data_IF_830336120922
#
_entry.id   IF_830336120922
#
_cell.length_a   1.000
_cell.length_b   1.000
_cell.length_c   1.000
_cell.angle_alpha   90.00
_cell.angle_beta   90.00
_cell.angle_gamma   90.00
#
_symmetry.space_group_name_H-M   'P 1'
#
loop_
_entity.id
_entity.type
_entity.pdbx_description
1 polymer ?
#
# COMPACT_ATOMS: atom_id res chain seq x y z
N UNK A 1 -71.66 -15.96 39.84
CA UNK A 1 -70.83 -16.39 41.19
C UNK A 1 -69.19 -16.23 41.20
N UNK A 2 -69.11 -15.11 41.78
CA UNK A 2 -67.32 -14.60 41.52
C UNK A 2 -66.91 -14.11 42.87
N UNK A 3 -65.45 -14.68 43.46
CA UNK A 3 -65.54 -14.47 44.29
C UNK A 3 -64.56 -13.30 44.64
N UNK A 4 -64.70 -12.33 45.94
CA UNK A 4 -64.20 -11.53 45.93
C UNK A 4 -63.15 -11.28 46.91
N UNK A 5 -62.01 -11.29 46.47
CA UNK A 5 -60.73 -11.08 47.26
C UNK A 5 -59.57 -10.37 46.43
N UNK A 6 -60.22 -8.84 46.52
CA UNK A 6 -59.22 -8.31 45.89
C UNK A 6 -58.46 -7.65 47.34
N UNK A 7 -56.69 -7.95 47.15
CA UNK A 7 -56.17 -7.48 47.89
C UNK A 7 -54.64 -6.58 47.09
N UNK A 8 -54.94 -5.62 47.15
CA UNK A 8 -53.73 -4.54 47.44
C UNK A 8 -52.64 -4.90 46.56
N UNK A 9 -52.25 -4.17 45.23
CA UNK A 9 -50.46 -3.94 45.20
C UNK A 9 -50.07 -3.22 46.28
N UNK A 10 -49.58 -3.32 47.21
CA UNK A 10 -48.42 -2.91 47.89
C UNK A 10 -46.80 -2.21 47.20
N UNK A 11 -46.99 -1.23 46.42
CA UNK A 11 -45.88 -0.52 45.53
C UNK A 11 -45.03 -0.86 46.42
N UNK A 12 -44.12 -1.68 46.20
CA UNK A 12 -42.75 -1.94 46.99
C UNK A 12 -41.64 -0.37 46.24
N UNK A 13 -41.43 0.92 46.82
CA UNK A 13 -40.25 1.34 46.28
C UNK A 13 -38.86 0.89 46.40
N UNK A 14 -38.74 0.91 45.29
CA UNK A 14 -37.64 0.06 45.15
C UNK A 14 -36.35 1.84 45.50
N UNK A 15 -35.75 1.05 46.65
CA UNK A 15 -34.94 2.03 46.94
C UNK A 15 -33.35 2.00 46.56
N UNK A 16 -32.88 2.75 45.81
CA UNK A 16 -31.67 2.78 45.07
C UNK A 16 -30.20 3.09 45.58
N UNK A 17 -30.28 1.92 47.00
CA UNK A 17 -29.26 2.20 47.45
C UNK A 17 -28.22 1.00 47.04
N UNK A 18 -27.43 1.17 46.26
CA UNK A 18 -27.05 -0.15 45.83
C UNK A 18 -25.65 -0.33 46.84
N UNK A 19 -25.87 -1.75 47.76
CA UNK A 19 -25.02 -2.10 48.33
C UNK A 19 -24.25 -2.51 47.21
N UNK A 20 -22.86 -1.77 47.55
CA UNK A 20 -21.47 -1.83 47.35
C UNK A 20 -21.31 -3.03 48.62
N UNK A 21 -21.34 -4.39 48.33
CA UNK A 21 -21.09 -5.22 49.48
C UNK A 21 -19.45 -4.95 49.21
N UNK A 22 -19.50 -4.91 50.96
CA UNK A 22 -18.28 -4.92 51.62
C UNK A 22 -18.02 -6.53 51.57
N UNK A 23 -17.73 -7.40 50.56
CA UNK A 23 -17.57 -8.78 50.24
C UNK A 23 -15.88 -9.44 51.32
N UNK A 24 -16.36 -9.68 52.07
CA UNK A 24 -14.59 -10.55 52.17
C UNK A 24 -13.95 -11.36 51.15
N UNK A 25 -12.85 -11.14 50.88
CA UNK A 25 -12.40 -11.69 49.98
C UNK A 25 -12.42 -12.77 49.82
N UNK A 26 -13.13 -13.65 48.92
CA UNK A 26 -12.74 -15.13 48.39
C UNK A 26 -11.64 -15.74 49.01
N UNK A 27 -11.82 -16.55 49.59
CA UNK A 27 -10.26 -17.43 50.05
C UNK A 27 -9.93 -18.09 48.51
N UNK A 28 -8.81 -18.51 48.77
CA UNK A 28 -7.69 -18.63 47.10
C UNK A 28 -8.30 -20.02 47.27
N UNK A 29 -8.48 -20.91 48.47
CA UNK A 29 -9.11 -22.45 48.07
C UNK A 29 -10.59 -22.51 47.59
N UNK A 30 -11.47 -21.67 47.71
CA UNK A 30 -12.35 -21.58 47.02
C UNK A 30 -12.89 -21.15 45.39
N UNK A 31 -12.22 -20.42 45.63
CA UNK A 31 -11.76 -19.68 43.92
C UNK A 31 -10.78 -20.54 43.14
N UNK A 32 -10.24 -21.82 43.31
CA UNK A 32 -9.77 -22.76 42.79
C UNK A 32 -10.73 -23.88 42.72
N UNK A 33 -11.70 -24.36 43.51
CA UNK A 33 -12.48 -25.37 43.56
C UNK A 33 -13.58 -24.73 42.57
N UNK A 34 -13.84 -23.31 42.51
CA UNK A 34 -14.97 -23.11 41.49
C UNK A 34 -14.35 -22.91 40.06
N UNK A 35 -13.18 -22.47 39.65
CA UNK A 35 -12.26 -22.68 38.63
C UNK A 35 -11.98 -23.98 38.15
N UNK A 36 -11.66 -24.95 39.04
CA UNK A 36 -11.92 -26.60 38.22
C UNK A 36 -13.44 -26.62 38.00
N UNK A 37 -13.98 -26.42 38.44
CA UNK A 37 -15.67 -27.09 38.32
C UNK A 37 -16.15 -26.19 37.09
N UNK A 38 -15.89 -25.00 36.35
CA UNK A 38 -16.07 -24.61 35.30
C UNK A 38 -14.92 -25.07 34.48
N UNK A 39 -13.87 -25.69 34.57
CA UNK A 39 -12.63 -26.36 33.37
C UNK A 39 -13.46 -27.42 33.42
N UNK A 40 -14.02 -28.48 34.32
CA UNK A 40 -14.76 -29.61 33.67
C UNK A 40 -15.84 -29.30 33.12
N UNK A 41 -16.48 -28.64 33.68
CA UNK A 41 -17.71 -28.09 32.53
C UNK A 41 -17.50 -27.92 31.16
N UNK A 42 -16.42 -27.20 30.74
CA UNK A 42 -15.97 -26.44 29.58
C UNK A 42 -15.49 -27.60 28.67
N UNK A 43 -14.69 -28.76 29.82
CA UNK A 43 -14.39 -30.14 29.47
C UNK A 43 -15.36 -30.59 28.71
N UNK A 44 -16.45 -31.01 29.47
CA UNK A 44 -17.45 -31.51 28.96
C UNK A 44 -18.37 -31.14 27.88
N UNK A 45 -18.37 -29.65 27.79
CA UNK A 45 -19.04 -29.11 26.45
C UNK A 45 -17.96 -28.93 25.01
N UNK A 46 -16.91 -29.77 25.18
CA UNK A 46 -15.62 -29.60 24.39
C UNK A 46 -15.43 -28.29 23.88
N UNK A 47 -16.06 -27.16 24.70
CA UNK A 47 -15.37 -26.15 24.66
C UNK A 47 -13.98 -25.87 25.41
N UNK A 48 -12.97 -26.97 26.02
CA UNK A 48 -11.92 -26.79 26.83
C UNK A 48 -11.13 -27.89 26.19
N UNK A 49 -9.62 -27.89 26.13
CA UNK A 49 -9.18 -29.14 25.88
C UNK A 49 -8.31 -29.64 27.47
N UNK A 50 -8.72 -30.03 28.26
CA UNK A 50 -8.51 -30.55 29.71
C UNK A 50 -6.84 -30.75 29.87
N UNK A 51 -6.07 -31.25 28.82
CA UNK A 51 -4.48 -30.97 29.23
C UNK A 51 -4.07 -29.94 28.65
N UNK A 52 -4.38 -29.16 28.33
CA UNK A 52 -3.87 -28.27 27.83
C UNK A 52 -4.23 -26.31 27.96
N UNK A 53 -5.69 -26.26 28.93
CA UNK A 53 -6.32 -25.33 29.58
C UNK A 53 -6.82 -24.50 27.79
N UNK A 54 -6.56 -24.78 26.81
CA UNK A 54 -6.85 -24.41 25.63
C UNK A 54 -8.28 -24.44 25.25
N UNK A 55 -8.45 -23.80 24.24
CA UNK A 55 -9.79 -24.07 23.49
C UNK A 55 -9.30 -24.93 22.38
N UNK A 56 -10.54 -26.26 23.24
CA UNK A 56 -10.31 -27.00 21.96
C UNK A 56 -10.27 -26.85 20.18
N UNK A 57 -9.53 -28.05 19.15
CA UNK A 57 -9.28 -27.68 17.80
C UNK A 57 -10.59 -27.71 17.29
N UNK A 58 -11.72 -28.41 17.86
CA UNK A 58 -12.94 -28.51 17.35
C UNK A 58 -13.68 -27.01 17.31
N UNK A 59 -13.75 -26.57 18.58
CA UNK A 59 -14.48 -25.64 18.92
C UNK A 59 -13.57 -24.14 18.17
N UNK A 60 -12.03 -24.04 18.28
CA UNK A 60 -11.76 -23.46 16.80
C UNK A 60 -12.17 -23.28 16.12
N UNK A 61 -11.70 -24.35 15.25
CA UNK A 61 -11.99 -24.55 13.56
C UNK A 61 -13.54 -23.86 13.74
N UNK A 62 -15.07 -24.01 14.44
CA UNK A 62 -16.18 -23.70 14.51
C UNK A 62 -16.46 -22.16 14.37
N UNK A 63 -15.08 -21.37 15.32
CA UNK A 63 -15.79 -20.12 15.57
C UNK A 63 -14.51 -19.00 15.19
N UNK A 64 -13.23 -19.78 15.01
CA UNK A 64 -12.18 -18.66 14.62
C UNK A 64 -12.66 -18.32 12.96
N UNK A 65 -12.23 -17.20 12.83
CA UNK A 65 -12.54 -16.57 11.98
C UNK A 65 -11.56 -15.22 11.78
N UNK A 66 -10.53 -14.71 10.53
CA UNK A 66 -9.56 -14.06 10.32
C UNK A 66 -10.36 -13.16 8.79
N UNK A 67 -9.64 -12.10 9.25
CA UNK A 67 -9.98 -11.21 7.53
C UNK A 67 -9.02 -10.01 7.64
N UNK A 68 -8.00 -10.07 6.57
CA UNK A 68 -7.29 -9.47 6.11
C UNK A 68 -7.81 -8.49 5.15
N UNK A 69 -7.96 -7.28 5.53
CA UNK A 69 -8.85 -6.12 4.54
C UNK A 69 -7.18 -5.15 4.81
N UNK A 70 -6.65 -5.04 3.44
CA UNK A 70 -5.62 -3.84 2.47
C UNK A 70 -6.89 -2.89 1.92
N UNK A 71 -6.76 -1.85 3.08
CA UNK A 71 -7.49 -0.36 2.64
C UNK A 71 -6.37 0.22 1.66
N UNK A 72 -6.74 0.62 0.47
CA UNK A 72 -6.48 1.51 -0.97
C UNK A 72 -6.16 2.57 0.11
N UNK A 73 -4.32 2.94 0.06
CA UNK A 73 -4.46 4.27 0.54
C UNK A 73 -5.42 5.31 -0.01
N UNK A 74 -6.04 6.05 0.54
CA UNK A 74 -7.05 6.86 -0.27
C UNK A 74 -6.72 8.05 -1.49
N UNK A 75 -6.92 7.52 -2.55
CA UNK A 75 -6.12 8.46 -3.91
C UNK A 75 -6.49 9.93 -3.57
N UNK A 76 -5.50 10.79 -3.50
CA UNK A 76 -5.89 12.32 -3.18
C UNK A 76 -5.58 12.58 -4.99
N UNK A 77 -6.74 13.09 -4.95
CA UNK A 77 -7.21 13.32 -6.73
C UNK A 77 -6.53 15.04 -6.46
N UNK A 78 -5.40 15.26 -6.94
CA UNK A 78 -4.88 16.73 -6.99
C UNK A 78 -5.99 17.30 -8.36
N UNK A 79 -6.56 18.31 -8.46
CA UNK A 79 -6.63 18.99 -9.61
C UNK A 79 -5.45 20.20 -10.33
N UNK A 80 -4.75 19.54 -10.82
CA UNK A 80 -4.00 20.16 -11.48
C UNK A 80 -4.27 21.29 -12.75
N UNK A 81 -3.90 22.52 -12.30
CA UNK A 81 -4.19 23.76 -13.14
C UNK A 81 -3.11 23.58 -14.68
N UNK A 82 -3.96 23.47 -15.80
CA UNK A 82 -3.40 23.78 -16.88
C UNK A 82 -2.66 25.04 -17.03
N UNK A 83 -2.42 25.76 -16.21
CA UNK A 83 -1.40 26.55 -16.22
C UNK A 83 -0.08 26.43 -17.02
N UNK A 84 0.91 27.66 -17.38
CA UNK A 84 2.20 27.34 -17.73
C UNK A 84 3.29 26.76 -16.79
N UNK A 85 3.56 25.61 -16.80
CA UNK A 85 3.95 24.43 -16.64
C UNK A 85 4.87 25.48 -15.99
N UNK A 86 5.21 25.89 -14.49
CA UNK A 86 6.37 25.85 -14.08
C UNK A 86 6.81 24.54 -13.32
N UNK A 87 6.15 23.10 -13.21
CA UNK A 87 6.65 21.85 -13.06
C UNK A 87 7.84 21.96 -13.96
N UNK A 88 7.92 22.24 -14.97
CA UNK A 88 9.34 21.84 -15.61
C UNK A 88 10.37 22.28 -15.24
N UNK A 89 10.90 22.05 -14.23
CA UNK A 89 12.23 22.68 -12.94
C UNK A 89 12.52 23.44 -13.99
N UNK A 90 13.06 24.78 -13.76
CA UNK A 90 13.55 26.03 -14.53
C UNK A 90 15.24 25.36 -14.81
N UNK A 91 15.56 24.43 -14.15
CA UNK A 91 16.92 23.62 -14.26
C UNK A 91 16.52 23.22 -15.46
N UNK A 92 15.77 22.16 -15.86
CA UNK A 92 15.31 21.46 -17.15
C UNK A 92 15.24 22.06 -18.06
N UNK A 93 14.64 23.30 -18.21
CA UNK A 93 13.99 24.71 -19.19
C UNK A 93 15.44 25.23 -19.95
N UNK A 94 16.73 25.29 -18.60
CA UNK A 94 18.13 25.86 -19.09
C UNK A 94 18.61 24.80 -19.80
N UNK A 95 18.43 23.29 -19.80
CA UNK A 95 19.38 22.52 -19.85
C UNK A 95 19.29 21.91 -21.70
N UNK A 96 17.41 22.22 -21.55
CA UNK A 96 17.30 22.34 -22.87
C UNK A 96 17.46 23.20 -23.72
N UNK A 97 17.28 24.30 -23.38
CA UNK A 97 18.19 25.59 -24.39
C UNK A 97 19.32 25.44 -24.46
N UNK A 98 20.11 24.82 -24.04
CA UNK A 98 21.89 25.27 -24.01
C UNK A 98 21.95 24.01 -24.87
N UNK A 99 21.53 22.52 -24.88
CA UNK A 99 21.40 21.06 -25.64
C UNK A 99 20.73 21.97 -27.27
N UNK A 100 19.81 22.63 -27.18
CA UNK A 100 19.41 23.12 -28.53
C UNK A 100 20.83 24.24 -28.79
N UNK A 101 21.16 25.03 -28.13
CA UNK A 101 22.85 25.59 -28.49
C UNK A 101 23.54 24.75 -29.25
N UNK A 102 23.68 23.74 -28.46
CA UNK A 102 25.01 22.84 -29.03
C UNK A 102 24.90 22.10 -29.96
N UNK A 103 23.61 21.73 -30.39
CA UNK A 103 23.01 21.62 -31.66
C UNK A 103 23.31 22.63 -32.89
N UNK A 104 22.75 23.80 -32.76
CA UNK A 104 22.42 24.69 -33.67
C UNK A 104 24.26 24.97 -34.06
N UNK A 105 24.91 25.00 -33.08
CA UNK A 105 26.48 25.30 -33.09
C UNK A 105 27.33 24.14 -34.18
N UNK A 106 26.79 22.96 -33.70
CA UNK A 106 27.45 21.82 -34.57
C UNK A 106 26.77 21.91 -35.95
N UNK A 107 25.61 22.09 -35.99
CA UNK A 107 25.03 22.25 -37.31
C UNK A 107 25.81 23.16 -38.28
N UNK A 108 26.20 24.39 -37.75
CA UNK A 108 26.73 25.23 -38.00
C UNK A 108 28.55 24.93 -38.66
N UNK A 109 28.92 24.35 -37.74
CA UNK A 109 30.11 23.53 -37.83
C UNK A 109 30.43 22.75 -38.96
N UNK A 110 29.30 21.73 -39.29
CA UNK A 110 29.26 20.90 -39.99
C UNK A 110 29.09 21.34 -41.36
N UNK A 111 28.22 22.55 -41.79
CA UNK A 111 27.93 23.93 -42.44
C UNK A 111 29.57 23.94 -43.23
N UNK A 112 29.99 24.22 -42.54
CA UNK A 112 31.44 25.13 -43.01
C UNK A 112 32.53 23.79 -43.20
N UNK A 113 32.28 22.82 -42.65
CA UNK A 113 33.46 21.51 -43.01
C UNK A 113 33.01 20.89 -44.50
N UNK A 114 31.68 21.59 -44.91
CA UNK A 114 30.92 20.58 -46.11
C UNK A 114 31.40 22.07 -47.04
N UNK A 115 31.20 22.99 -47.08
CA UNK A 115 31.78 24.12 -48.13
C UNK A 115 33.53 24.04 -47.66
N UNK A 116 34.48 23.75 -46.98
CA UNK A 116 35.80 23.32 -46.98
C UNK A 116 36.02 22.30 -47.96
N UNK A 117 35.34 21.30 -47.80
CA UNK A 117 35.16 19.90 -48.61
C UNK A 117 35.48 20.52 -49.94
N UNK A 118 33.87 20.92 -50.49
CA UNK A 118 33.26 21.44 -51.74
C UNK A 118 34.69 21.97 -52.31
N UNK A 119 34.95 23.26 -51.40
CA UNK A 119 35.93 24.08 -52.19
C UNK A 119 37.13 23.16 -52.33
N UNK A 120 37.86 21.74 -51.57
CA UNK A 120 38.89 21.16 -51.72
C UNK A 120 38.97 20.29 -52.81
N UNK A 121 37.74 19.97 -53.25
CA UNK A 121 37.55 18.90 -54.56
C UNK A 121 37.65 19.67 -55.83
N UNK A 122 37.75 21.16 -55.65
CA UNK A 122 37.74 21.98 -57.04
C UNK A 122 39.36 22.41 -57.33
N UNK A 123 40.08 21.76 -56.32
CA UNK A 123 41.73 21.61 -56.08
C UNK A 123 42.12 20.56 -56.49
N UNK A 124 41.46 19.38 -56.42
CA UNK A 124 41.97 17.96 -56.87
C UNK A 124 42.70 17.98 -58.11
N UNK A 125 43.52 17.07 -58.36
CA UNK A 125 44.07 16.68 -59.69
C UNK A 125 42.81 15.57 -60.90
N UNK A 126 41.93 14.71 -60.16
CA UNK A 126 41.74 14.29 -60.35
C UNK A 126 39.61 14.72 -61.36
N UNK A 127 39.77 14.97 -62.24
CA UNK A 127 38.30 15.46 -62.28
C UNK A 127 37.71 14.52 -62.34
N UNK A 128 36.07 15.02 -61.46
CA UNK A 128 34.81 14.52 -61.59
C UNK A 128 34.32 13.47 -62.78
N UNK A 129 34.79 12.32 -62.82
CA UNK A 129 34.27 11.25 -63.74
C UNK A 129 35.20 10.25 -64.39
N UNK A 130 36.74 10.42 -64.25
CA UNK A 130 37.36 9.45 -64.46
C UNK A 130 36.94 8.14 -63.58
N UNK A 131 36.15 7.13 -64.24
CA UNK A 131 36.41 5.64 -63.60
C UNK A 131 37.55 4.88 -63.63
N UNK A 132 38.07 4.85 -63.01
CA UNK A 132 39.19 3.55 -62.90
C UNK A 132 39.27 2.38 -64.10
N UNK A 133 39.19 2.98 -65.03
CA UNK A 133 40.07 1.35 -65.89
C UNK A 133 41.22 0.82 -65.07
N UNK A 134 40.08 -0.39 -64.61
CA UNK A 134 41.50 -1.58 -64.35
C UNK A 134 42.53 -1.59 -65.79
N UNK A 135 43.58 -1.32 -65.53
CA UNK A 135 44.70 -1.34 -65.92
C UNK A 135 44.63 -3.09 -66.23
N UNK A 136 44.87 -4.10 -67.44
CA UNK A 136 44.90 -5.70 -67.02
C UNK A 136 46.20 -5.76 -66.85
N UNK A 137 46.80 -6.62 -65.61
CA UNK A 137 47.63 -6.90 -65.16
C UNK A 137 48.48 -7.96 -65.97
N UNK A 138 49.27 -8.20 -67.23
CA UNK A 138 50.09 -8.79 -68.02
C UNK A 138 51.28 -9.23 -66.94
N UNK A 139 51.30 -10.81 -67.13
CA UNK A 139 52.27 -11.07 -66.41
C UNK A 139 53.80 -10.89 -66.81
#
# INVERSE_FOLDING_TARGET
MFDPRQTAFSGVAFNRNAIIADGEPITNELRQAALSAVDEDLGKAGILDLKTGNPSGKFIAQLSWEREEILPTPGVIVKGCLDDCQTCEPELQKEIALDLGKKQLENSLLKKQIELLEKSQEYRCCPKGEEETEEPVSE
#
